data_IF_764060330095
#
_entry.id   IF_764060330095
#
_cell.length_a   1.000
_cell.length_b   1.000
_cell.length_c   1.000
_cell.angle_alpha   90.00
_cell.angle_beta   90.00
_cell.angle_gamma   90.00
#
_symmetry.space_group_name_H-M   'P 1'
#
loop_
_entity.id
_entity.type
_entity.pdbx_description
1 polymer ?
#
# COMPACT_ATOMS: atom_id res chain seq x y z
N UNK A 1 -24.42 70.71 -36.65
CA UNK A 1 -25.03 70.24 -34.96
C UNK A 1 -25.27 68.39 -35.63
N UNK A 2 -25.04 68.15 -36.74
CA UNK A 2 -25.09 66.81 -36.95
C UNK A 2 -24.27 66.03 -36.48
N UNK A 3 -23.05 66.91 -36.65
CA UNK A 3 -22.05 65.81 -36.18
C UNK A 3 -21.23 65.66 -34.87
N UNK A 4 -22.18 66.32 -34.16
CA UNK A 4 -21.53 65.91 -32.41
C UNK A 4 -22.35 64.65 -31.78
N UNK A 5 -23.53 64.39 -32.43
CA UNK A 5 -24.74 63.31 -32.39
C UNK A 5 -23.76 61.95 -32.47
N UNK A 6 -23.28 62.11 -33.76
CA UNK A 6 -21.77 60.77 -34.56
C UNK A 6 -21.28 60.51 -34.02
N UNK A 7 -20.88 61.29 -33.17
CA UNK A 7 -19.33 61.23 -32.25
C UNK A 7 -19.47 60.52 -30.79
N UNK A 8 -20.48 61.30 -29.77
CA UNK A 8 -21.07 60.72 -29.21
C UNK A 8 -21.64 59.51 -29.35
N UNK A 9 -22.09 58.97 -30.17
CA UNK A 9 -22.93 57.52 -30.46
C UNK A 9 -21.85 56.40 -31.03
N UNK A 10 -20.41 56.87 -31.62
CA UNK A 10 -19.42 56.15 -31.60
C UNK A 10 -18.65 55.90 -29.99
N UNK A 11 -18.45 56.57 -29.39
CA UNK A 11 -17.76 56.49 -27.93
C UNK A 11 -18.46 55.12 -27.13
N UNK A 12 -19.94 55.65 -27.39
CA UNK A 12 -20.71 54.30 -26.39
C UNK A 12 -20.69 52.56 -26.97
N UNK A 13 -20.48 52.88 -28.15
CA UNK A 13 -20.22 51.56 -28.39
C UNK A 13 -18.77 51.00 -28.20
N UNK A 14 -17.90 51.72 -28.96
CA UNK A 14 -16.25 51.81 -28.00
C UNK A 14 -16.03 51.28 -27.06
N UNK A 15 -16.68 52.20 -25.96
CA UNK A 15 -16.65 51.58 -24.32
C UNK A 15 -17.76 50.32 -23.83
N UNK A 16 -18.51 50.07 -24.81
CA UNK A 16 -19.52 49.06 -24.56
C UNK A 16 -18.47 47.24 -25.14
N UNK A 17 -17.69 47.71 -26.16
CA UNK A 17 -16.76 46.39 -26.63
C UNK A 17 -15.77 46.54 -25.67
N UNK A 18 -15.24 47.41 -25.16
CA UNK A 18 -13.69 47.30 -24.21
C UNK A 18 -14.20 47.10 -23.40
N UNK A 19 -15.43 46.69 -22.36
CA UNK A 19 -15.91 46.55 -21.05
C UNK A 19 -16.33 44.84 -21.57
N UNK A 20 -16.54 44.53 -22.92
CA UNK A 20 -17.29 43.03 -23.49
C UNK A 20 -15.88 42.15 -23.64
N UNK A 21 -14.62 43.03 -23.87
CA UNK A 21 -13.74 42.37 -24.22
C UNK A 21 -12.95 41.70 -22.91
N UNK A 22 -12.54 42.70 -22.10
CA UNK A 22 -11.95 42.44 -20.46
C UNK A 22 -13.29 41.80 -19.82
N UNK A 23 -13.91 41.94 -19.51
CA UNK A 23 -15.26 40.63 -19.05
C UNK A 23 -14.65 38.96 -19.63
N UNK A 24 -14.31 39.11 -20.98
CA UNK A 24 -14.08 37.57 -21.60
C UNK A 24 -12.74 37.19 -21.69
N UNK A 25 -11.84 38.27 -21.14
CA UNK A 25 -10.20 38.01 -20.96
C UNK A 25 -10.51 37.52 -19.44
N UNK A 26 -11.36 38.04 -18.56
CA UNK A 26 -10.77 37.88 -17.21
C UNK A 26 -11.86 36.34 -17.14
N UNK A 27 -12.26 35.27 -17.66
CA UNK A 27 -13.17 34.31 -16.93
C UNK A 27 -12.57 33.20 -17.09
N UNK A 28 -11.57 32.51 -18.55
CA UNK A 28 -11.82 30.99 -18.89
C UNK A 28 -11.31 30.33 -17.33
N UNK A 29 -11.65 30.24 -16.49
CA UNK A 29 -11.51 29.12 -15.37
C UNK A 29 -11.50 27.52 -15.61
N UNK A 30 -10.61 27.06 -16.43
CA UNK A 30 -10.28 25.46 -16.77
C UNK A 30 -10.97 24.86 -15.41
N UNK A 31 -11.86 24.13 -15.81
CA UNK A 31 -12.49 22.89 -14.67
C UNK A 31 -10.64 22.26 -14.37
N UNK A 32 -10.64 22.02 -13.48
CA UNK A 32 -9.06 21.57 -12.66
C UNK A 32 -9.95 20.72 -11.93
N UNK A 33 -9.27 19.42 -11.97
CA UNK A 33 -10.12 18.28 -10.57
C UNK A 33 -8.69 19.14 -10.09
N UNK A 34 -9.38 18.16 -8.05
CA UNK A 34 -8.46 18.54 -7.62
C UNK A 34 -8.18 16.98 -6.53
N UNK A 35 -6.44 16.73 -6.75
CA UNK A 35 -6.43 15.23 -5.81
C UNK A 35 -6.48 16.08 -4.39
N UNK A 36 -7.81 15.28 -3.95
CA UNK A 36 -8.49 15.94 -2.59
C UNK A 36 -7.99 15.09 -1.30
N UNK A 37 -7.79 13.52 -1.80
CA UNK A 37 -7.97 12.89 -0.30
C UNK A 37 -6.38 11.34 -0.83
N UNK A 38 -5.25 11.09 0.00
CA UNK A 38 -4.59 10.20 -0.64
C UNK A 38 -4.70 9.26 0.85
N UNK A 39 -4.32 8.28 0.90
CA UNK A 39 -4.26 7.34 2.11
C UNK A 39 -3.15 6.31 1.47
N UNK A 40 -2.26 6.45 2.91
CA UNK A 40 -1.02 5.08 2.81
C UNK A 40 -1.16 4.38 3.78
N UNK A 41 -0.89 3.55 4.39
CA UNK A 41 -0.74 1.79 5.44
C UNK A 41 0.62 1.24 4.81
N UNK A 42 1.20 1.10 5.84
CA UNK A 42 2.49 -0.07 5.87
C UNK A 42 3.13 -0.68 7.07
N UNK A 43 3.50 -2.14 6.88
CA UNK A 43 3.56 -2.62 7.97
C UNK A 43 4.46 -3.44 7.64
N UNK A 44 5.51 -3.54 8.57
CA UNK A 44 6.72 -4.74 8.27
C UNK A 44 5.99 -5.95 8.72
N UNK A 45 5.52 -6.75 9.28
CA UNK A 45 5.17 -7.75 9.95
C UNK A 45 3.99 -8.09 10.28
N UNK A 46 2.81 -9.06 9.13
CA UNK A 46 1.64 -9.28 9.71
C UNK A 46 1.61 -10.70 10.10
N UNK A 47 1.81 -11.56 10.97
CA UNK A 47 1.77 -12.85 11.31
C UNK A 47 -0.08 -12.75 11.93
N UNK A 48 -0.88 -14.13 11.13
CA UNK A 48 -2.02 -14.81 11.36
C UNK A 48 -1.90 -16.38 11.49
N UNK A 49 -1.59 -17.16 12.50
CA UNK A 49 -1.73 -18.93 12.58
C UNK A 49 -2.34 -19.02 13.59
N UNK A 50 -3.27 -20.07 13.13
CA UNK A 50 -3.73 -21.46 13.89
C UNK A 50 -3.29 -22.13 13.78
N UNK A 51 -3.31 -23.16 14.64
CA UNK A 51 -3.06 -24.69 14.89
C UNK A 51 -4.32 -25.28 15.32
N UNK A 52 -4.45 -26.50 14.84
CA UNK A 52 -5.31 -27.26 15.33
C UNK A 52 -6.76 -26.58 16.14
N UNK A 53 -7.67 -25.37 15.33
CA UNK A 53 -8.77 -24.89 14.90
C UNK A 53 -9.04 -24.31 16.41
N UNK A 54 -7.72 -24.10 17.67
CA UNK A 54 -7.76 -22.80 18.55
C UNK A 54 -6.89 -23.35 19.53
N UNK A 55 -5.99 -24.70 19.23
CA UNK A 55 -4.99 -24.86 20.45
C UNK A 55 -3.96 -23.81 20.70
N UNK A 56 -3.44 -23.00 19.35
CA UNK A 56 -1.97 -22.37 19.43
C UNK A 56 -2.77 -21.13 18.48
N UNK A 57 -2.65 -20.03 18.58
CA UNK A 57 -2.97 -19.01 17.78
C UNK A 57 -2.31 -17.80 18.07
N UNK A 58 -1.00 -17.35 17.20
CA UNK A 58 -0.52 -16.10 17.01
C UNK A 58 -1.06 -14.93 15.78
N UNK A 59 -1.39 -13.85 16.60
CA UNK A 59 -1.93 -12.78 15.77
C UNK A 59 -0.82 -11.73 16.44
N UNK A 60 -0.22 -11.09 15.28
CA UNK A 60 0.50 -9.84 15.37
C UNK A 60 0.39 -9.22 13.70
N UNK A 61 -0.44 -8.25 14.43
CA UNK A 61 -0.63 -7.28 13.42
C UNK A 61 -0.01 -6.11 13.57
N UNK A 62 0.86 -6.04 12.80
CA UNK A 62 1.35 -4.39 11.94
C UNK A 62 2.06 -3.68 13.97
N UNK A 63 3.00 -4.31 14.13
CA UNK A 63 4.01 -3.87 14.99
C UNK A 63 5.09 -2.84 15.01
N UNK A 64 4.99 -2.39 13.64
CA UNK A 64 5.45 -1.08 13.09
C UNK A 64 4.42 -0.81 11.78
N UNK A 65 3.29 -0.53 12.23
CA UNK A 65 2.55 0.13 11.58
C UNK A 65 2.16 1.35 11.74
N UNK A 66 2.56 2.09 10.08
CA UNK A 66 2.21 3.77 9.96
C UNK A 66 1.04 3.81 8.77
N UNK A 67 0.15 4.75 9.57
CA UNK A 67 -0.88 4.97 8.24
C UNK A 67 -1.44 6.52 8.53
N UNK A 68 -1.36 7.29 7.19
CA UNK A 68 -1.29 8.12 6.86
C UNK A 68 -2.40 8.65 5.60
N UNK A 69 -3.16 9.57 6.48
CA UNK A 69 -4.40 10.07 5.71
C UNK A 69 -4.34 12.01 5.00
N UNK A 70 -4.57 11.96 3.70
CA UNK A 70 -4.58 13.70 3.47
C UNK A 70 -5.92 13.74 3.46
N UNK A 71 -6.39 15.14 3.50
CA UNK A 71 -5.83 16.38 2.86
C UNK A 71 -4.57 17.53 3.25
N UNK A 72 -4.44 17.36 4.07
CA UNK A 72 -2.75 17.67 4.97
C UNK A 72 -1.85 16.72 4.40
N UNK A 73 -0.38 17.07 4.07
CA UNK A 73 0.93 16.88 3.77
C UNK A 73 1.12 15.73 5.28
N UNK A 74 1.57 14.41 4.80
CA UNK A 74 2.02 13.97 6.09
C UNK A 74 3.72 13.15 5.70
N UNK A 75 4.52 12.65 6.42
CA UNK A 75 5.74 11.97 6.93
C UNK A 75 5.67 11.34 7.41
N UNK A 76 5.67 10.31 8.05
CA UNK A 76 5.64 9.33 9.02
C UNK A 76 6.36 8.05 9.21
N UNK A 77 7.27 8.00 10.06
CA UNK A 77 7.86 6.87 9.88
C UNK A 77 8.15 6.45 11.41
N UNK A 78 8.23 4.98 11.62
CA UNK A 78 8.40 4.24 12.75
C UNK A 78 9.32 3.04 12.45
N UNK A 79 10.54 2.91 13.24
CA UNK A 79 10.91 1.96 13.82
C UNK A 79 11.12 1.51 14.78
N UNK A 80 10.80 0.29 14.75
CA UNK A 80 10.85 -0.93 16.24
C UNK A 80 12.63 -1.67 16.15
N UNK A 81 12.89 -2.39 17.46
CA UNK A 81 13.28 -3.60 17.57
C UNK A 81 12.24 -4.37 17.91
N UNK A 82 13.37 -5.92 17.84
CA UNK A 82 12.29 -7.13 18.51
C UNK A 82 11.99 -7.19 19.51
N UNK A 83 12.34 -6.19 20.68
CA UNK A 83 11.90 -5.85 22.00
C UNK A 83 10.79 -5.58 21.94
N UNK A 84 10.23 -5.00 21.15
CA UNK A 84 9.29 -4.01 21.64
C UNK A 84 7.47 -4.75 20.86
N UNK A 85 8.18 -5.83 20.15
CA UNK A 85 7.30 -7.16 19.52
C UNK A 85 7.50 -8.33 20.45
N UNK A 86 5.75 -8.14 21.34
CA UNK A 86 5.20 -9.25 21.93
C UNK A 86 4.84 -10.10 21.28
N UNK A 87 5.88 -11.28 20.29
CA UNK A 87 5.39 -12.30 19.76
C UNK A 87 5.57 -14.19 21.10
N UNK A 88 5.96 -13.32 22.21
CA UNK A 88 6.60 -14.31 23.34
C UNK A 88 5.18 -14.76 24.19
N UNK A 89 4.17 -14.13 24.56
CA UNK A 89 2.89 -14.36 25.06
C UNK A 89 2.22 -15.95 24.91
N UNK A 90 2.19 -16.59 24.09
CA UNK A 90 1.52 -17.50 24.02
C UNK A 90 2.31 -18.85 23.54
N UNK A 91 3.16 -19.27 24.81
CA UNK A 91 3.78 -20.71 25.16
C UNK A 91 2.98 -21.62 25.79
N UNK A 92 2.58 -22.69 25.39
CA UNK A 92 1.86 -23.84 25.87
C UNK A 92 2.44 -24.87 25.91
N UNK A 93 2.85 -25.37 27.41
CA UNK A 93 3.68 -26.44 27.97
C UNK A 93 2.61 -28.03 28.25
N UNK A 94 2.77 -28.53 27.36
CA UNK A 94 1.97 -30.15 27.47
C UNK A 94 2.72 -30.80 28.65
N UNK A 95 2.90 -30.91 29.24
CA UNK A 95 3.75 -31.77 30.43
C UNK A 95 5.57 -31.64 30.16
N UNK A 96 6.07 -32.19 29.34
CA UNK A 96 7.72 -32.22 28.79
C UNK A 96 7.89 -31.51 27.75
N UNK A 97 7.09 -31.37 26.88
CA UNK A 97 7.23 -30.42 25.88
C UNK A 97 6.72 -28.95 25.66
N UNK A 98 7.33 -28.26 25.85
CA UNK A 98 7.06 -26.61 25.71
C UNK A 98 6.81 -25.94 24.21
N UNK A 99 5.73 -25.67 23.83
CA UNK A 99 5.67 -24.85 22.09
C UNK A 99 5.59 -23.66 22.32
N UNK A 100 6.47 -23.03 22.07
CA UNK A 100 6.98 -21.47 21.81
C UNK A 100 6.31 -21.24 20.51
N UNK A 101 5.43 -20.47 20.12
CA UNK A 101 4.55 -20.15 18.98
C UNK A 101 5.48 -19.56 17.66
N UNK A 102 5.91 -18.67 18.53
CA UNK A 102 6.82 -17.46 17.38
C UNK A 102 8.31 -17.20 18.39
N UNK A 103 9.23 -16.68 17.84
CA UNK A 103 10.26 -16.17 18.45
C UNK A 103 11.22 -15.25 16.76
N UNK A 104 11.42 -14.06 17.43
CA UNK A 104 12.07 -13.35 16.16
C UNK A 104 13.35 -13.28 17.38
N UNK A 105 14.77 -12.87 16.21
CA UNK A 105 16.20 -12.60 16.59
C UNK A 105 16.30 -11.44 17.13
N UNK A 106 16.72 -11.61 18.30
CA UNK A 106 17.49 -9.84 18.74
C UNK A 106 17.85 -8.78 18.09
N UNK A 107 18.33 -9.34 16.98
CA UNK A 107 18.66 -8.20 15.68
C UNK A 107 17.64 -7.80 14.69
N UNK A 108 16.80 -8.17 14.67
CA UNK A 108 15.47 -7.54 13.94
C UNK A 108 15.01 -6.22 14.02
N UNK A 109 14.79 -5.56 12.96
CA UNK A 109 14.69 -4.32 13.00
C UNK A 109 13.51 -4.07 11.98
N UNK A 110 12.55 -3.53 12.64
CA UNK A 110 11.04 -3.36 11.60
C UNK A 110 10.72 -1.97 11.87
N UNK A 111 10.91 -1.52 10.01
CA UNK A 111 10.29 0.00 9.92
C UNK A 111 9.12 0.22 9.12
N UNK A 112 8.56 1.04 8.76
CA UNK A 112 7.79 1.64 8.18
C UNK A 112 7.75 2.96 7.82
N UNK A 113 6.78 2.98 6.30
CA UNK A 113 6.75 4.82 6.37
C UNK A 113 5.98 4.88 5.22
N UNK A 114 5.38 6.07 5.97
CA UNK A 114 3.99 6.90 5.07
C UNK A 114 3.89 7.78 4.74
N UNK A 115 4.24 8.45 3.51
CA UNK A 115 4.18 9.57 3.37
C UNK A 115 3.43 10.14 2.07
N UNK A 116 2.59 11.62 1.95
CA UNK A 116 1.88 12.30 0.71
C UNK A 116 2.19 13.60 0.79
N UNK A 117 2.23 14.28 -0.47
CA UNK A 117 2.38 15.69 -0.65
C UNK A 117 0.83 16.09 -1.29
N UNK A 118 0.08 15.39 -0.57
CA UNK A 118 -1.54 15.69 -1.27
C UNK A 118 -1.67 16.96 0.23
N UNK A 119 -1.86 18.07 -0.47
CA UNK A 119 -2.84 19.35 0.43
C UNK A 119 -3.81 19.84 -0.37
N UNK A 120 -4.88 19.02 -0.60
CA UNK A 120 -6.39 19.18 -1.65
C UNK A 120 -6.30 20.60 -2.58
N UNK A 121 -4.81 20.74 -2.89
CA UNK A 121 -4.74 21.70 -4.20
C UNK A 121 -4.43 20.32 -5.67
N UNK A 122 -5.05 21.67 -6.37
CA UNK A 122 -4.78 20.89 -7.88
C UNK A 122 -3.03 20.86 -8.32
N UNK A 123 -3.04 19.67 -9.42
CA UNK A 123 -1.73 19.61 -9.80
C UNK A 123 -1.89 18.15 -9.84
N UNK A 124 -0.36 17.58 -9.91
CA UNK A 124 0.36 15.92 -9.67
C UNK A 124 0.62 16.09 -8.52
N UNK A 125 -0.06 15.37 -7.73
CA UNK A 125 0.25 14.56 -6.38
C UNK A 125 1.33 13.11 -6.13
N UNK A 126 1.42 12.54 -5.35
CA UNK A 126 2.12 11.63 -4.95
C UNK A 126 1.48 10.64 -3.13
N UNK A 127 1.56 9.37 -3.25
CA UNK A 127 1.81 9.05 -1.86
C UNK A 127 1.83 7.61 -2.29
N UNK A 128 2.91 7.60 -0.67
CA UNK A 128 3.98 6.23 -0.58
C UNK A 128 3.79 6.04 0.38
N UNK A 129 4.07 4.02 0.76
CA UNK A 129 4.22 3.85 1.52
C UNK A 129 5.20 2.57 1.20
N UNK A 130 6.34 2.58 2.66
CA UNK A 130 7.44 1.35 2.39
C UNK A 130 7.80 0.94 3.47
N UNK A 131 7.43 -0.30 3.77
CA UNK A 131 7.58 -1.35 4.58
C UNK A 131 9.46 -2.22 4.55
N UNK A 132 10.32 -2.01 5.61
CA UNK A 132 11.84 -2.37 5.77
C UNK A 132 11.95 -3.56 6.77
N UNK A 133 12.65 -4.59 6.65
CA UNK A 133 12.49 -5.81 7.77
C UNK A 133 14.46 -5.99 7.32
N UNK A 134 14.98 -5.68 8.55
CA UNK A 134 16.48 -5.48 8.64
C UNK A 134 16.88 -6.38 9.40
N UNK A 135 17.58 -8.08 8.98
CA UNK A 135 18.05 -9.17 9.94
C UNK A 135 17.08 -9.84 10.57
N UNK A 136 16.20 -10.19 9.58
CA UNK A 136 14.73 -10.97 10.05
C UNK A 136 15.41 -12.27 9.98
N UNK A 137 15.10 -12.68 11.46
CA UNK A 137 15.45 -14.13 11.88
C UNK A 137 14.03 -14.56 12.62
N UNK A 138 12.79 -15.07 11.95
CA UNK A 138 11.58 -15.52 12.61
C UNK A 138 11.38 -17.16 12.63
N UNK A 139 11.25 -17.47 14.00
CA UNK A 139 10.84 -19.12 14.04
C UNK A 139 10.03 -19.18 14.48
N UNK A 140 8.83 -20.51 14.03
CA UNK A 140 7.74 -20.44 14.17
C UNK A 140 7.56 -21.92 14.65
N UNK A 141 6.69 -21.67 15.84
CA UNK A 141 6.54 -23.52 16.41
C UNK A 141 7.69 -24.46 16.87
N UNK A 142 8.55 -23.19 17.27
CA UNK A 142 9.62 -23.37 18.37
C UNK A 142 9.12 -24.64 19.10
N UNK A 143 9.76 -25.87 19.25
CA UNK A 143 9.19 -26.97 20.04
C UNK A 143 10.65 -27.62 21.07
N UNK A 144 10.54 -27.59 22.53
CA UNK A 144 11.80 -28.22 23.27
C UNK A 144 11.24 -28.98 24.02
N UNK A 145 11.46 -30.65 23.72
CA UNK A 145 11.31 -31.77 24.51
C UNK A 145 12.33 -31.49 25.42
N UNK A 146 12.52 -32.32 26.67
CA UNK A 146 13.28 -32.24 27.48
C UNK A 146 14.13 -31.52 27.98
N UNK A 147 14.10 -30.15 27.94
CA UNK A 147 15.58 -29.52 27.86
C UNK A 147 16.50 -29.82 26.84
N UNK A 148 16.25 -30.28 25.46
CA UNK A 148 17.21 -30.58 24.48
C UNK A 148 16.93 -28.90 23.68
N UNK A 149 17.53 -29.27 21.96
CA UNK A 149 17.57 -28.23 21.12
C UNK A 149 16.25 -27.72 20.80
N UNK A 150 15.46 -26.82 20.86
CA UNK A 150 15.24 -26.51 20.29
C UNK A 150 14.63 -26.33 18.19
N UNK A 151 13.69 -26.97 18.11
CA UNK A 151 14.25 -27.12 16.40
C UNK A 151 12.63 -26.22 16.21
N UNK A 152 12.89 -25.34 15.33
CA UNK A 152 11.75 -24.67 14.56
C UNK A 152 11.15 -25.48 13.40
N UNK A 153 9.91 -25.75 13.61
CA UNK A 153 9.23 -26.17 12.63
C UNK A 153 8.80 -24.98 10.87
N UNK A 154 9.29 -24.14 11.79
CA UNK A 154 9.40 -23.22 10.35
C UNK A 154 10.11 -21.59 10.71
N UNK A 155 11.19 -21.75 9.80
CA UNK A 155 12.23 -21.03 9.80
C UNK A 155 12.32 -20.17 9.25
N UNK A 156 12.26 -19.02 9.37
CA UNK A 156 12.44 -17.75 8.03
C UNK A 156 13.31 -16.34 8.27
N UNK A 157 14.67 -16.08 7.67
CA UNK A 157 15.61 -15.51 7.07
C UNK A 157 16.08 -14.63 6.34
N UNK A 158 16.15 -13.78 6.45
CA UNK A 158 16.57 -12.77 5.45
C UNK A 158 17.75 -11.47 5.94
N UNK A 159 18.22 -10.98 4.81
CA UNK A 159 19.23 -9.80 5.36
C UNK A 159 18.30 -8.25 5.39
N UNK A 160 17.63 -8.67 4.31
CA UNK A 160 16.71 -7.36 4.22
C UNK A 160 15.42 -7.65 3.55
N UNK A 161 14.12 -7.10 3.85
CA UNK A 161 12.95 -7.53 3.02
C UNK A 161 12.53 -5.97 2.67
N UNK A 162 12.16 -5.90 1.73
CA UNK A 162 11.88 -4.50 1.48
C UNK A 162 10.84 -4.65 0.45
N UNK A 163 9.69 -3.53 0.56
CA UNK A 163 8.42 -3.29 -0.21
C UNK A 163 8.31 -1.74 -0.09
N UNK A 164 7.77 -1.53 -1.66
CA UNK A 164 7.22 0.07 -1.18
C UNK A 164 5.94 -0.02 -2.59
N UNK A 165 5.45 0.76 -1.99
CA UNK A 165 3.75 0.98 -3.06
C UNK A 165 3.47 2.38 -3.46
N UNK A 166 3.93 3.09 -4.57
CA UNK A 166 3.76 4.39 -4.71
C UNK A 166 2.71 4.40 -5.68
N UNK A 167 2.06 5.57 -5.24
CA UNK A 167 0.87 6.40 -6.87
C UNK A 167 1.34 8.09 -6.75
N UNK A 168 1.05 8.49 -8.14
CA UNK A 168 1.27 9.89 -7.96
C UNK A 168 0.31 10.14 -9.54
N UNK A 169 0.58 11.44 -9.35
CA UNK A 169 -0.51 11.65 -11.06
C UNK A 169 -1.49 12.96 -10.04
N UNK A 170 -1.94 13.31 -11.63
CA UNK A 170 -3.25 14.17 -11.26
C UNK A 170 -4.57 13.33 -12.01
N UNK A 171 -5.91 13.91 -11.74
CA UNK A 171 -7.14 13.49 -12.50
C UNK A 171 -6.71 13.09 -14.32
N UNK A 172 -7.25 11.91 -14.22
CA UNK A 172 -6.86 11.41 -15.58
C UNK A 172 -5.33 10.82 -16.33
N UNK A 173 -4.69 11.15 -15.16
CA UNK A 173 -2.72 10.75 -15.47
C UNK A 173 -1.84 9.85 -14.14
N UNK A 174 -3.24 9.41 -13.37
CA UNK A 174 -2.72 8.52 -12.23
C UNK A 174 -1.63 7.35 -12.58
N UNK A 175 -0.86 7.02 -11.98
CA UNK A 175 -0.01 5.80 -12.17
C UNK A 175 -0.08 5.20 -10.77
N UNK A 176 0.26 3.99 -11.06
CA UNK A 176 0.65 3.18 -9.33
C UNK A 176 2.06 2.91 -10.08
N UNK A 177 3.02 2.57 -9.30
CA UNK A 177 4.30 2.20 -8.93
C UNK A 177 4.24 0.98 -7.95
N UNK A 178 5.07 -0.15 -7.56
CA UNK A 178 5.49 -0.91 -6.55
C UNK A 178 6.90 -1.79 -6.83
N UNK A 179 7.76 -1.84 -6.22
CA UNK A 179 8.46 -2.75 -6.18
C UNK A 179 8.89 -3.19 -4.74
N UNK A 180 9.50 -4.67 -4.97
CA UNK A 180 10.41 -5.29 -3.55
C UNK A 180 11.03 -6.00 -4.12
N UNK A 181 11.74 -6.39 -2.81
CA UNK A 181 13.22 -7.00 -3.15
C UNK A 181 13.50 -7.88 -1.94
N UNK A 182 14.22 -9.03 -1.76
CA UNK A 182 14.77 -9.69 -0.49
C UNK A 182 15.83 -9.94 -0.73
N UNK A 183 16.30 -10.12 0.10
CA UNK A 183 18.38 -10.04 0.01
C UNK A 183 18.44 -11.59 1.17
N UNK A 184 19.49 -12.33 0.68
CA UNK A 184 19.41 -13.40 1.41
C UNK A 184 18.30 -13.92 1.94
N UNK A 185 17.50 -14.68 1.35
CA UNK A 185 16.38 -15.13 2.00
C UNK A 185 16.85 -16.55 2.22
N UNK A 186 16.25 -17.41 2.99
CA UNK A 186 16.17 -18.44 3.62
C UNK A 186 15.23 -18.90 4.44
N UNK A 187 14.80 -20.51 4.12
CA UNK A 187 13.71 -20.92 4.01
C UNK A 187 13.42 -22.58 4.92
N UNK A 188 13.31 -22.58 6.12
CA UNK A 188 13.43 -23.56 6.34
C UNK A 188 12.39 -24.55 6.71
N UNK A 189 11.71 -25.43 6.62
CA UNK A 189 10.42 -26.42 6.78
C UNK A 189 10.48 -27.61 7.28
N UNK A 190 9.80 -27.76 8.14
CA UNK A 190 9.07 -28.90 9.04
C UNK A 190 10.38 -29.79 9.43
N UNK A 191 11.89 -29.41 9.90
CA UNK A 191 12.89 -30.23 10.39
C UNK A 191 13.24 -30.67 8.60
N UNK A 192 12.48 -30.64 7.52
CA UNK A 192 13.17 -31.10 6.09
C UNK A 192 14.71 -30.22 5.76
N UNK A 193 15.09 -29.60 6.57
CA UNK A 193 16.25 -28.82 6.25
C UNK A 193 15.71 -27.46 5.48
N UNK A 194 17.20 -26.54 5.25
CA UNK A 194 16.57 -25.44 4.27
C UNK A 194 16.46 -25.69 2.66
N UNK A 195 15.25 -25.01 2.58
CA UNK A 195 15.10 -25.06 0.82
C UNK A 195 15.75 -24.62 -0.25
N UNK A 196 16.50 -25.36 -0.89
CA UNK A 196 17.21 -24.55 -2.35
C UNK A 196 16.35 -23.71 -2.59
N UNK A 197 16.28 -22.62 -2.53
CA UNK A 197 15.78 -21.39 -3.33
C UNK A 197 15.63 -21.89 -5.17
N UNK A 198 16.70 -22.07 -5.31
CA UNK A 198 16.92 -22.17 -7.33
C UNK A 198 15.69 -23.26 -7.30
N UNK A 199 15.42 -24.30 -6.53
CA UNK A 199 14.47 -25.92 -6.77
C UNK A 199 13.09 -25.51 -6.69
N UNK A 200 12.45 -23.34 -6.23
CA UNK A 200 12.04 -23.20 -6.27
C UNK A 200 11.60 -21.85 -7.46
N UNK A 201 12.57 -21.97 -8.34
CA UNK A 201 12.84 -21.00 -9.71
C UNK A 201 13.15 -19.81 -9.18
N UNK A 202 13.28 -19.51 -8.18
CA UNK A 202 14.35 -17.81 -8.07
C UNK A 202 15.26 -17.88 -7.84
N UNK A 203 15.96 -17.30 -8.61
CA UNK A 203 17.46 -16.82 -8.36
C UNK A 203 17.33 -15.55 -7.88
N UNK A 204 18.87 -15.84 -7.28
CA UNK A 204 19.58 -14.76 -6.33
C UNK A 204 20.45 -14.17 -7.35
N UNK A 205 20.59 -12.62 -7.82
CA UNK A 205 22.11 -12.19 -8.12
C UNK A 205 23.22 -12.23 -7.59
N UNK A 206 24.52 -12.02 -7.98
CA UNK A 206 26.01 -11.73 -7.27
C UNK A 206 26.26 -11.32 -6.06
N UNK A 207 24.80 -10.09 -5.60
CA UNK A 207 24.97 -9.61 -4.28
C UNK A 207 23.55 -10.09 -2.82
N UNK A 208 23.09 -11.22 -4.18
CA UNK A 208 22.18 -11.66 -2.83
C UNK A 208 20.71 -11.51 -3.10
N UNK A 209 20.28 -10.39 -3.67
CA UNK A 209 19.15 -9.65 -4.40
C UNK A 209 18.44 -10.57 -4.73
N UNK A 210 17.42 -11.24 -4.17
CA UNK A 210 15.78 -12.05 -5.18
C UNK A 210 15.14 -10.97 -5.84
N UNK A 211 14.97 -10.69 -7.22
CA UNK A 211 13.89 -10.16 -7.47
C UNK A 211 13.21 -11.23 -8.32
N UNK A 212 11.92 -11.24 -7.74
CA UNK A 212 10.84 -12.30 -8.01
C UNK A 212 10.05 -11.16 -9.32
N UNK A 213 9.77 -11.56 -9.98
CA UNK A 213 8.44 -11.14 -11.28
C UNK A 213 7.49 -10.64 -10.19
N UNK A 214 6.26 -9.84 -10.45
CA UNK A 214 5.19 -9.00 -10.02
C UNK A 214 4.28 -10.65 -9.93
N UNK A 215 3.63 -10.93 -8.32
CA UNK A 215 2.99 -11.75 -8.37
C UNK A 215 3.53 -13.38 -8.83
N UNK A 216 5.11 -13.48 -8.17
CA UNK A 216 5.48 -14.88 -8.17
C UNK A 216 4.90 -15.75 -6.99
N UNK A 217 4.26 -16.94 -7.53
CA UNK A 217 3.76 -17.89 -6.67
C UNK A 217 4.08 -18.89 -6.78
N UNK A 218 4.73 -19.69 -5.59
CA UNK A 218 5.27 -21.08 -5.52
C UNK A 218 3.74 -21.86 -4.93
N UNK A 219 3.04 -22.94 -5.31
CA UNK A 219 1.94 -23.87 -4.53
C UNK A 219 2.92 -24.69 -4.12
N UNK A 220 2.54 -25.37 -3.24
CA UNK A 220 3.11 -26.81 -2.21
C UNK A 220 4.41 -26.99 -2.52
N UNK A 221 4.79 -25.40 -1.29
CA UNK A 221 5.98 -25.47 -1.22
C UNK A 221 6.78 -26.38 -0.66
N UNK A 222 7.95 -27.53 -1.23
CA UNK A 222 8.57 -28.61 -0.72
C UNK A 222 7.86 -29.92 -0.64
N UNK A 223 6.29 -30.03 -1.54
CA UNK A 223 5.71 -31.03 -1.69
C UNK A 223 4.85 -30.57 -0.15
N UNK A 224 4.71 -29.54 0.39
CA UNK A 224 4.01 -29.55 1.63
C UNK A 224 2.46 -28.87 1.13
N UNK A 225 1.45 -29.71 0.95
CA UNK A 225 -0.09 -29.42 0.54
C UNK A 225 -0.61 -28.31 1.41
N UNK A 226 -1.17 -27.52 0.26
CA UNK A 226 -1.50 -25.88 1.34
C UNK A 226 -0.65 -25.10 1.80
N UNK A 227 0.53 -25.13 1.44
CA UNK A 227 1.99 -24.22 1.79
C UNK A 227 1.96 -23.35 0.28
N UNK A 228 1.71 -22.27 0.40
CA UNK A 228 1.81 -21.32 -0.73
C UNK A 228 2.75 -20.16 -0.08
N UNK A 229 3.73 -20.16 -1.25
CA UNK A 229 5.11 -18.69 -1.49
C UNK A 229 4.60 -17.97 -1.79
N UNK A 230 3.79 -16.67 -1.68
CA UNK A 230 3.92 -15.48 -2.74
C UNK A 230 5.35 -14.54 -2.50
N UNK A 231 5.63 -14.41 -3.40
CA UNK A 231 6.82 -13.12 -3.65
C UNK A 231 6.18 -11.77 -4.74
N UNK A 232 6.81 -10.93 -4.39
CA UNK A 232 6.40 -9.57 -5.12
C UNK A 232 4.73 -9.27 -5.11
N UNK A 233 3.61 -9.98 -4.54
CA UNK A 233 2.20 -9.45 -4.68
C UNK A 233 2.20 -8.01 -5.00
N UNK A 234 1.65 -7.88 -6.33
CA UNK A 234 1.26 -6.33 -6.78
C UNK A 234 -0.05 -6.42 -7.16
N UNK A 235 -0.63 -5.60 -6.29
CA UNK A 235 -2.19 -5.11 -6.48
C UNK A 235 -2.50 -3.54 -7.23
N UNK A 236 -2.89 -3.22 -8.09
CA UNK A 236 -2.33 -1.46 -8.60
C UNK A 236 -3.59 -2.17 -9.49
N UNK A 237 -4.79 -0.97 -8.86
CA UNK A 237 -5.62 -0.44 -9.46
C UNK A 237 -6.05 1.09 -10.15
N UNK A 238 -6.08 1.29 -11.24
CA UNK A 238 -6.16 2.90 -11.60
C UNK A 238 -7.19 3.16 -12.66
N UNK A 239 -7.74 4.07 -12.51
CA UNK A 239 -8.51 4.81 -13.17
C UNK A 239 -8.70 6.59 -13.45
N UNK A 240 -9.57 7.45 -13.54
CA UNK A 240 -9.10 8.40 -14.02
C UNK A 240 -9.34 9.31 -12.62
N UNK A 241 -10.05 9.04 -11.53
CA UNK A 241 -10.09 9.58 -10.27
C UNK A 241 -9.72 8.86 -9.20
N UNK A 242 -9.41 7.68 -9.57
CA UNK A 242 -8.70 6.82 -8.15
C UNK A 242 -7.72 5.69 -8.81
N UNK A 243 -6.60 5.81 -7.58
CA UNK A 243 -5.44 4.62 -8.07
C UNK A 243 -5.35 4.37 -6.76
N UNK A 244 -4.71 2.92 -6.65
CA UNK A 244 -4.21 2.34 -5.19
C UNK A 244 -2.81 1.37 -6.18
N UNK A 245 -2.21 1.02 -5.04
CA UNK A 245 -1.11 0.01 -5.76
C UNK A 245 -0.90 -0.40 -3.68
N UNK A 246 -0.61 -1.99 -3.77
CA UNK A 246 -0.62 -3.11 -2.37
C UNK A 246 0.19 -3.75 -2.82
N UNK A 247 1.15 -3.83 -2.23
CA UNK A 247 2.47 -4.59 -2.51
C UNK A 247 2.73 -5.42 -1.19
N UNK A 248 3.08 -6.52 -1.23
CA UNK A 248 3.64 -7.59 0.42
C UNK A 248 4.70 -8.38 -0.87
N UNK A 249 5.86 -8.21 0.04
CA UNK A 249 7.60 -8.33 -0.59
C UNK A 249 7.50 -10.11 -0.28
N UNK A 250 6.98 -10.59 0.58
CA UNK A 250 6.86 -11.96 0.94
C UNK A 250 5.56 -12.37 1.33
N UNK A 251 4.94 -13.33 1.05
CA UNK A 251 3.40 -13.51 1.91
C UNK A 251 3.85 -15.43 1.80
N UNK A 252 3.42 -16.11 3.22
CA UNK A 252 3.19 -17.77 3.01
C UNK A 252 1.73 -17.85 3.81
N UNK A 253 0.87 -18.32 2.89
CA UNK A 253 -0.39 -18.84 3.23
C UNK A 253 0.08 -20.43 3.55
N UNK A 254 -0.85 -20.79 5.05
CA UNK A 254 -1.00 -22.11 5.21
C UNK A 254 -2.56 -21.75 4.92
N UNK A 255 -3.06 -23.08 4.07
CA UNK A 255 -4.37 -23.12 3.98
C UNK A 255 -4.42 -25.10 3.89
N UNK A 256 -4.58 -25.61 5.26
CA UNK A 256 -4.78 -26.76 6.10
C UNK A 256 -3.92 -27.77 6.45
N UNK A 257 -2.93 -27.52 6.24
CA UNK A 257 -1.65 -27.49 5.85
C UNK A 257 -1.45 -29.08 6.81
N UNK A 258 -1.17 -29.92 7.13
CA UNK A 258 -1.14 -30.96 7.77
C UNK A 258 0.04 -31.30 8.43
N UNK A 259 0.25 -30.88 9.67
CA UNK A 259 1.40 -30.88 10.84
C UNK A 259 2.11 -32.11 11.26
N UNK A 260 0.83 -32.95 11.22
CA UNK A 260 1.21 -34.28 11.84
C UNK A 260 2.03 -35.42 11.36
N UNK A 261 1.91 -35.29 9.52
CA UNK A 261 2.75 -35.62 8.73
C UNK A 261 4.10 -35.21 8.91
N UNK A 262 4.53 -33.79 9.30
CA UNK A 262 5.74 -33.19 8.75
C UNK A 262 6.64 -33.75 10.17
N UNK A 263 6.66 -34.70 10.66
CA UNK A 263 7.65 -34.76 11.86
C UNK A 263 7.94 -34.30 12.76
N UNK A 264 6.79 -33.24 13.02
CA UNK A 264 6.08 -33.06 14.67
C UNK A 264 6.10 -34.13 15.25
N UNK A 265 6.27 -34.75 15.84
CA UNK A 265 5.70 -36.04 16.74
C UNK A 265 5.68 -35.37 18.01
N UNK A 266 4.74 -34.51 18.35
CA UNK A 266 3.97 -34.10 19.39
C UNK A 266 3.28 -35.04 20.00
N UNK A 267 3.38 -35.99 19.69
CA UNK A 267 2.50 -37.60 20.76
C UNK A 267 1.24 -37.25 20.53
N UNK A 268 0.57 -37.40 19.65
CA UNK A 268 -0.93 -37.30 19.11
C UNK A 268 -1.67 -36.01 20.17
N UNK A 269 -0.71 -34.73 20.62
CA UNK A 269 -1.34 -33.79 21.29
C UNK A 269 -1.88 -32.51 20.15
N UNK A 270 -1.03 -32.76 19.45
CA UNK A 270 -1.19 -31.86 17.55
C UNK A 270 -1.54 -32.52 16.76
N UNK A 271 -2.51 -33.37 16.98
CA UNK A 271 -2.83 -33.76 15.03
C UNK A 271 -3.97 -32.44 14.40
N UNK A 272 -3.14 -31.64 14.00
CA UNK A 272 -4.48 -30.61 13.36
C UNK A 272 -3.64 -30.21 11.69
N UNK A 273 -4.21 -29.38 11.50
CA UNK A 273 -4.05 -28.22 10.19
C UNK A 273 -3.73 -27.02 10.75
N UNK A 274 -2.41 -26.52 10.41
CA UNK A 274 -1.91 -24.96 10.14
C UNK A 274 -2.65 -24.50 9.01
N UNK A 275 -3.18 -23.65 9.87
CA UNK A 275 -4.22 -22.17 8.85
C UNK A 275 -3.72 -20.76 9.00
N UNK A 276 -3.18 -20.26 7.98
CA UNK A 276 -3.96 -18.85 8.48
C UNK A 276 -2.49 -18.08 7.34
N UNK A 277 -1.82 -17.12 7.15
CA UNK A 277 -0.89 -16.14 6.68
C UNK A 277 0.40 -15.66 7.39
N UNK A 278 1.32 -15.37 6.93
CA UNK A 278 2.46 -14.62 7.46
C UNK A 278 2.85 -13.58 5.92
N UNK A 279 2.69 -12.54 5.95
CA UNK A 279 3.10 -11.15 5.49
C UNK A 279 4.18 -10.38 5.74
N UNK A 280 5.54 -10.38 5.07
CA UNK A 280 6.44 -9.35 5.19
C UNK A 280 6.37 -8.38 4.15
N UNK A 281 6.42 -7.34 4.55
CA UNK A 281 6.93 -5.66 3.92
C UNK A 281 5.64 -6.07 3.45
N UNK A 282 4.94 -5.37 3.79
CA UNK A 282 3.36 -4.79 3.23
C UNK A 282 3.31 -3.26 3.21
N UNK A 283 2.74 -2.56 2.18
CA UNK A 283 2.84 -1.32 1.46
C UNK A 283 1.78 -1.15 0.99
N UNK A 284 1.14 0.01 1.24
CA UNK A 284 -0.40 0.34 0.23
C UNK A 284 -0.24 2.03 0.03
N UNK A 285 -0.56 2.16 -0.96
CA UNK A 285 -0.40 3.66 -1.68
C UNK A 285 -2.34 4.01 -2.13
N UNK A 286 -3.40 4.64 -2.02
CA UNK A 286 -4.16 5.20 -2.84
C UNK A 286 -4.33 6.49 -2.32
N UNK A 287 -5.02 7.55 -3.93
CA UNK A 287 -4.76 8.91 -4.25
C UNK A 287 -6.32 9.16 -5.14
N UNK A 288 -6.99 9.86 -4.71
CA UNK A 288 -8.52 9.77 -5.08
C UNK A 288 -8.26 11.34 -5.37
N UNK A 289 -8.55 11.57 -6.87
CA UNK A 289 -9.09 13.38 -7.25
C UNK A 289 -10.45 13.04 -7.63
N UNK A 290 -10.93 14.00 -7.29
CA UNK A 290 -12.46 15.00 -7.37
C UNK A 290 -12.38 16.07 -8.28
N UNK A 291 -13.01 15.97 -9.54
CA UNK A 291 -13.40 16.83 -10.74
C UNK A 291 -14.32 18.07 -9.61
N UNK A 292 -13.76 19.18 -9.27
CA UNK A 292 -14.89 20.09 -8.53
C UNK A 292 -15.06 20.75 -9.67
N UNK A 293 -16.44 20.66 -9.65
CA UNK A 293 -17.23 21.96 -11.04
C UNK A 293 -16.90 23.15 -10.47
N UNK A 294 -16.27 23.65 -12.23
CA UNK A 294 -16.27 25.19 -11.76
C UNK A 294 -17.61 25.96 -11.52
N UNK A 295 -17.32 27.00 -10.59
CA UNK A 295 -18.69 27.66 -10.35
C UNK A 295 -18.70 28.87 -11.68
N UNK A 296 -19.92 28.52 -12.07
CA UNK A 296 -20.40 28.82 -13.69
C UNK A 296 -19.53 29.46 -14.24
N UNK A 297 -19.04 29.16 -15.56
CA UNK A 297 -18.30 29.44 -16.03
C UNK A 297 -18.55 30.97 -17.06
N UNK A 298 -17.44 32.08 -16.39
CA UNK A 298 -17.70 33.28 -17.19
C UNK A 298 -18.66 33.25 -18.38
N UNK A 299 -18.91 32.41 -19.06
CA UNK A 299 -19.46 32.76 -20.11
C UNK A 299 -21.56 32.35 -19.41
N UNK A 300 -21.84 32.05 -18.65
CA UNK A 300 -23.01 32.66 -18.04
C UNK A 300 -22.83 33.90 -17.32
N UNK A 301 -21.92 34.19 -17.32
CA UNK A 301 -21.69 36.04 -17.28
C UNK A 301 -21.63 36.75 -18.60
N UNK A 302 -21.04 36.61 -19.63
CA UNK A 302 -20.72 36.71 -20.61
C UNK A 302 -22.46 36.29 -21.30
N UNK A 303 -22.91 35.67 -21.20
CA UNK A 303 -24.54 35.38 -22.30
C UNK A 303 -25.40 36.42 -21.15
N UNK A 304 -25.53 36.60 -19.75
CA UNK A 304 -25.90 37.30 -18.83
C UNK A 304 -25.43 38.85 -19.71
N UNK A 305 -24.41 39.17 -19.12
CA UNK A 305 -23.68 40.51 -20.24
C UNK A 305 -24.49 40.68 -21.61
N UNK A 306 -24.39 39.24 -22.46
CA UNK A 306 -25.03 39.61 -24.14
C UNK A 306 -26.84 39.90 -23.72
N UNK A 307 -27.13 39.62 -23.19
CA UNK A 307 -28.75 39.60 -23.01
C UNK A 307 -28.54 40.91 -22.46
N UNK A 308 -28.13 41.78 -21.63
CA UNK A 308 -28.47 42.35 -20.85
C UNK A 308 -28.23 43.91 -22.63
N UNK A 309 -27.10 43.40 -23.38
CA UNK A 309 -26.63 44.25 -24.13
C UNK A 309 -27.56 44.08 -25.28
N UNK A 310 -28.23 43.48 -25.51
CA UNK A 310 -29.43 43.27 -26.27
C UNK A 310 -30.52 43.85 -25.75
N UNK A 311 -30.76 43.81 -24.36
CA UNK A 311 -31.70 44.80 -23.68
C UNK A 311 -31.87 46.02 -23.89
N UNK A 312 -30.98 46.70 -23.76
CA UNK A 312 -30.42 48.07 -23.85
C UNK A 312 -30.23 48.73 -25.58
N UNK A 313 -30.25 47.48 -26.32
CA UNK A 313 -30.39 48.02 -27.98
C UNK A 313 -31.96 47.79 -28.19
N UNK A 314 -32.64 47.50 -27.71
CA UNK A 314 -34.14 47.25 -27.96
C UNK A 314 -34.81 48.36 -27.75
N UNK A 315 -34.47 49.70 -28.63
CA UNK A 315 -35.00 50.82 -28.15
C UNK A 315 -37.01 50.67 -27.76
N UNK A 316 -37.62 51.03 -27.01
CA UNK A 316 -39.10 51.28 -27.15
C UNK A 316 -39.21 52.06 -28.43
N UNK A 317 -40.31 51.82 -29.24
CA UNK A 317 -40.35 52.14 -30.22
C UNK A 317 -41.24 53.27 -30.19
N UNK A 318 -40.83 54.55 -30.50
CA UNK A 318 -41.39 55.83 -31.53
C UNK A 318 -40.55 55.79 -32.15
#
# INVERSE_FOLDING_TARGET
MKTIICENKARTRLLSFTALALVAASGSSTARASVISANSDAYALGLSAEVANTLLNVNVTAPAGVIGAAPSPYNINQSIGQADIDLAANSVSFGLLDVQLAALADSSIFSASAQSDVDGSAGNKSVSADATINNLGLDLFNTSLFSGPTEAALGLSASTIYSQAGVSGDHGTMAADAISYIENFSLNLFGLGEIDLVSLGLVADANGFIYADPNFTVLDVNGITGLDLVLNEQISTCSASQCNSEVNALKLRFDGVNIGGLGLDLGNFLDGTLDGEIILGHAYANLNAQVNAVPAPASVGLFGAVLLLLGCLRRPGR
#
